data_IF_513082418466
#
_entry.id   IF_513082418466
#
_cell.length_a   1.000
_cell.length_b   1.000
_cell.length_c   1.000
_cell.angle_alpha   90.00
_cell.angle_beta   90.00
_cell.angle_gamma   90.00
#
_symmetry.space_group_name_H-M   'P 1'
#
loop_
_entity.id
_entity.type
_entity.pdbx_description
1 polymer ?
#
# COMPACT_ATOMS: atom_id res chain seq x y z
N UNK A 1 -12.56 -4.80 5.48
CA UNK A 1 -11.32 -5.39 5.26
C UNK A 1 -10.18 -4.03 5.97
N UNK A 2 -9.34 -4.64 6.65
CA UNK A 2 -8.55 -3.50 7.47
C UNK A 2 -7.41 -3.26 6.40
N UNK A 3 -6.94 -2.19 6.50
CA UNK A 3 -5.70 -1.35 5.67
C UNK A 3 -4.50 -0.78 6.55
N UNK A 4 -3.74 -1.37 5.99
CA UNK A 4 -2.56 -0.16 6.62
C UNK A 4 -1.75 0.99 5.48
N UNK A 5 -1.77 1.97 5.89
CA UNK A 5 -1.72 2.78 4.93
C UNK A 5 -0.33 3.57 5.07
N UNK A 6 0.73 3.59 4.40
CA UNK A 6 2.04 4.21 4.24
C UNK A 6 2.72 5.56 3.58
N UNK A 7 1.32 6.23 3.53
CA UNK A 7 1.44 7.31 2.61
C UNK A 7 1.55 9.10 3.66
N UNK A 8 2.52 9.48 3.28
CA UNK A 8 2.68 10.62 4.17
C UNK A 8 2.53 12.07 2.84
N UNK A 9 1.40 11.67 2.05
CA UNK A 9 1.03 13.05 1.00
C UNK A 9 -0.20 13.37 1.38
N UNK A 10 -0.77 13.95 2.42
CA UNK A 10 -1.67 15.05 2.77
C UNK A 10 -2.90 14.69 2.12
N UNK A 11 -2.62 15.39 1.21
CA UNK A 11 -4.16 15.50 0.24
C UNK A 11 -4.25 13.90 -0.67
N UNK A 12 -3.25 12.90 -1.00
CA UNK A 12 -3.80 11.89 -1.37
C UNK A 12 -4.05 10.60 0.13
N UNK A 13 -3.83 11.19 0.74
CA UNK A 13 -4.29 10.21 2.08
C UNK A 13 -5.72 10.72 2.50
N UNK A 14 -6.42 11.87 2.92
CA UNK A 14 -7.33 12.51 2.63
C UNK A 14 -8.58 11.83 1.19
N UNK A 15 -7.84 11.36 0.55
CA UNK A 15 -9.03 10.88 -1.29
C UNK A 15 -8.46 9.23 -0.66
N UNK A 16 -7.75 8.88 -0.23
CA UNK A 16 -7.60 7.43 -0.17
C UNK A 16 -8.28 7.07 1.26
N UNK A 17 -8.66 7.54 2.24
CA UNK A 17 -9.25 7.69 3.36
C UNK A 17 -11.01 7.54 3.07
N UNK A 18 -10.84 8.51 2.37
CA UNK A 18 -12.69 9.01 2.03
C UNK A 18 -13.30 8.17 1.17
N UNK A 19 -11.78 7.28 0.42
CA UNK A 19 -12.42 5.82 -1.07
C UNK A 19 -12.91 4.75 0.29
N UNK A 20 -11.99 4.71 1.29
CA UNK A 20 -11.99 3.56 2.21
C UNK A 20 -13.16 3.71 3.18
N UNK A 21 -13.29 4.31 3.84
CA UNK A 21 -14.68 5.35 4.29
C UNK A 21 -15.92 4.21 3.46
N UNK A 22 -16.10 4.79 2.33
CA UNK A 22 -16.93 4.59 1.25
C UNK A 22 -17.57 2.89 0.97
N UNK A 23 -15.69 2.29 1.07
CA UNK A 23 -15.72 0.96 0.71
C UNK A 23 -16.17 0.04 1.95
N UNK A 24 -16.40 1.05 3.18
CA UNK A 24 -16.68 0.44 4.41
C UNK A 24 -15.34 -0.44 5.20
N UNK A 25 -14.19 0.28 4.92
CA UNK A 25 -12.86 -0.70 5.06
C UNK A 25 -12.54 0.24 6.01
N UNK A 26 -11.54 -0.50 7.32
CA UNK A 26 -11.12 0.58 8.40
C UNK A 26 -9.88 0.53 7.76
N UNK A 27 -9.20 1.42 8.31
CA UNK A 27 -7.99 1.76 8.09
C UNK A 27 -7.15 2.14 8.76
N UNK A 28 -5.42 2.59 9.07
CA UNK A 28 -4.75 3.42 9.99
C UNK A 28 -3.26 3.78 9.16
N UNK A 29 -2.97 4.80 9.49
CA UNK A 29 -1.73 5.54 9.16
C UNK A 29 -0.76 4.92 9.47
N UNK A 30 0.16 4.54 8.97
CA UNK A 30 1.22 3.91 9.33
C UNK A 30 2.83 4.31 9.20
N UNK A 31 3.44 4.44 10.02
CA UNK A 31 5.19 4.84 9.87
C UNK A 31 6.59 4.11 9.61
N UNK A 32 5.93 2.88 10.04
CA UNK A 32 6.54 1.86 10.43
C UNK A 32 5.85 -0.05 10.23
N UNK A 33 6.95 -0.66 9.60
CA UNK A 33 6.12 -2.01 9.66
C UNK A 33 5.31 -2.55 10.87
N UNK A 34 6.04 -2.04 12.25
CA UNK A 34 5.91 -2.59 13.44
C UNK A 34 4.39 -1.67 13.67
N UNK A 35 4.19 -0.84 12.83
CA UNK A 35 2.68 -0.28 13.10
C UNK A 35 1.17 -1.02 12.80
N UNK A 36 1.69 -2.15 11.82
CA UNK A 36 0.90 -2.44 11.07
C UNK A 36 0.01 -3.42 12.34
N UNK A 37 -0.96 -3.59 12.37
CA UNK A 37 -2.34 -4.33 12.93
C UNK A 37 -2.33 -5.81 12.12
N UNK A 38 -2.53 -6.76 13.47
CA UNK A 38 -2.65 -8.05 12.96
C UNK A 38 -3.90 -8.37 12.11
N UNK A 39 -4.83 -7.68 12.28
CA UNK A 39 -5.95 -7.84 11.31
C UNK A 39 -5.53 -7.06 10.11
N UNK A 40 -4.62 -6.49 10.05
CA UNK A 40 -4.70 -5.93 8.12
C UNK A 40 -4.14 -6.78 6.91
N UNK A 41 -5.08 -6.88 6.45
CA UNK A 41 -5.32 -7.71 5.22
C UNK A 41 -4.31 -7.12 4.27
N UNK A 42 -4.59 -5.52 3.60
CA UNK A 42 -4.02 -4.61 2.52
C UNK A 42 -3.02 -3.62 3.16
N UNK A 43 -1.92 -3.87 2.24
CA UNK A 43 -0.92 -2.42 2.99
C UNK A 43 -0.85 -1.56 1.27
N UNK A 44 -1.18 -0.29 1.82
CA UNK A 44 -1.01 0.55 0.50
C UNK A 44 0.71 1.39 0.87
N UNK A 45 1.72 1.27 0.26
CA UNK A 45 2.79 1.56 0.58
C UNK A 45 2.97 3.00 -0.36
N UNK A 46 3.79 4.23 -0.26
CA UNK A 46 4.73 4.86 -1.38
C UNK A 46 5.67 4.55 -1.57
N UNK A 47 6.02 4.35 -2.84
CA UNK A 47 7.29 3.42 -3.51
C UNK A 47 8.48 4.77 -3.66
N UNK A 48 7.91 5.76 -3.83
CA UNK A 48 8.64 7.38 -3.82
C UNK A 48 9.14 7.84 -2.62
N UNK A 49 9.09 7.84 -1.62
CA UNK A 49 9.71 8.40 -0.11
C UNK A 49 10.41 6.72 0.07
N UNK A 50 11.80 7.57 0.46
CA UNK A 50 13.37 7.13 0.29
C UNK A 50 12.68 6.30 1.72
N UNK A 51 11.68 6.10 2.83
CA UNK A 51 11.72 4.98 3.93
C UNK A 51 10.64 3.80 3.75
N UNK A 52 10.22 4.27 3.12
CA UNK A 52 9.09 2.76 2.26
C UNK A 52 9.17 2.30 0.94
N UNK A 53 9.80 2.94 -0.11
CA UNK A 53 9.90 2.88 -0.87
C UNK A 53 11.67 1.94 -1.33
N UNK A 54 11.79 0.98 -0.06
CA UNK A 54 12.80 0.62 -0.11
C UNK A 54 12.64 -1.13 -0.17
N UNK A 55 13.12 -1.81 -0.80
CA UNK A 55 13.17 -3.54 -1.32
C UNK A 55 13.37 -4.20 0.07
N UNK A 56 13.96 -3.36 1.44
CA UNK A 56 14.40 -4.62 2.22
C UNK A 56 13.21 -4.01 2.92
N UNK A 57 12.57 -2.71 3.47
CA UNK A 57 11.33 -2.97 3.56
C UNK A 57 10.08 -3.17 3.23
N UNK A 58 9.60 -3.92 1.83
CA UNK A 58 8.82 -4.40 1.33
C UNK A 58 9.06 -5.93 1.73
N UNK A 59 10.26 -6.28 1.57
CA UNK A 59 10.75 -7.94 2.05
C UNK A 59 10.29 -7.98 3.01
N UNK A 60 10.75 -7.26 4.09
CA UNK A 60 11.02 -7.76 5.35
C UNK A 60 9.45 -7.50 5.99
N UNK A 61 8.31 -6.96 5.55
CA UNK A 61 7.00 -7.14 6.03
C UNK A 61 6.05 -8.02 4.93
N UNK A 62 6.84 -8.52 3.75
CA UNK A 62 6.32 -9.71 3.05
C UNK A 62 6.68 -10.94 3.85
N UNK A 63 7.25 -11.09 4.53
CA UNK A 63 8.31 -11.93 4.88
C UNK A 63 7.45 -12.59 6.51
N UNK A 64 7.45 -11.37 7.05
CA UNK A 64 6.51 -11.12 8.38
C UNK A 64 5.35 -11.05 8.03
N UNK A 65 4.82 -11.33 6.85
CA UNK A 65 3.16 -11.20 7.13
C UNK A 65 2.81 -11.90 5.53
N UNK A 66 2.80 -12.88 5.15
CA UNK A 66 2.22 -13.14 4.29
C UNK A 66 0.89 -13.61 3.71
N UNK A 67 0.32 -13.16 4.66
CA UNK A 67 -1.30 -12.81 4.26
C UNK A 67 -1.54 -11.60 4.23
N UNK A 68 -0.63 -11.06 3.64
CA UNK A 68 -1.27 -9.10 3.88
C UNK A 68 -0.90 -9.17 2.23
N UNK A 69 -1.78 -8.88 1.15
CA UNK A 69 -1.60 -7.92 0.35
C UNK A 69 -0.80 -6.53 0.46
N UNK A 70 0.23 -6.48 -0.45
CA UNK A 70 1.42 -4.82 -0.58
C UNK A 70 0.74 -4.78 -1.79
N UNK A 71 0.37 -3.32 -1.96
CA UNK A 71 -0.12 -2.24 -3.36
C UNK A 71 0.92 -1.03 -3.11
N UNK A 72 1.82 -1.06 -3.71
CA UNK A 72 2.72 0.12 -3.94
C UNK A 72 2.13 1.05 -5.22
N UNK A 73 2.72 2.03 -4.69
CA UNK A 73 2.46 3.66 -5.91
C UNK A 73 3.53 4.35 -6.12
N UNK A 74 3.86 4.55 -7.19
CA UNK A 74 4.85 5.72 -7.54
C UNK A 74 3.88 6.87 -8.51
N UNK A 75 4.82 8.11 -8.32
CA UNK A 75 4.21 8.96 -9.61
C UNK A 75 4.50 8.47 -10.90
N UNK A 76 5.34 7.99 -11.32
CA UNK A 76 5.80 6.98 -12.22
C UNK A 76 5.94 6.46 -12.59
N UNK A 77 5.63 4.73 -12.71
CA UNK A 77 5.97 3.98 -12.53
C UNK A 77 6.93 3.42 -13.85
N UNK A 78 8.49 2.80 -13.35
CA UNK A 78 9.46 2.70 -14.07
C UNK A 78 9.80 1.13 -14.01
N UNK A 79 10.00 0.49 -15.34
CA UNK A 79 10.12 -0.52 -15.36
C UNK A 79 10.99 -1.26 -14.27
N UNK A 80 12.75 -0.51 -14.19
CA UNK A 80 13.31 -0.96 -13.13
C UNK A 80 12.89 -1.68 -11.48
N UNK A 81 12.14 -0.40 -11.57
CA UNK A 81 11.61 -0.25 -9.82
C UNK A 81 10.38 -1.01 -9.91
N UNK A 82 9.37 -1.40 -10.82
CA UNK A 82 8.22 -2.25 -10.72
C UNK A 82 8.67 -3.33 -10.76
N UNK A 83 9.75 -4.28 -11.07
CA UNK A 83 10.09 -5.42 -11.19
C UNK A 83 11.16 -5.87 -9.67
N UNK A 84 11.77 -5.12 -9.30
CA UNK A 84 12.32 -4.92 -8.05
C UNK A 84 11.42 -5.02 -7.20
N UNK A 85 10.21 -4.08 -6.94
CA UNK A 85 9.79 -3.88 -6.24
C UNK A 85 7.93 -5.51 -6.08
N UNK A 86 8.20 -5.65 -7.26
CA UNK A 86 7.55 -7.02 -7.42
C UNK A 86 8.35 -8.48 -7.01
N UNK A 87 9.75 -8.21 -6.68
CA UNK A 87 10.30 -9.20 -6.83
C UNK A 87 10.55 -9.24 -5.08
N UNK A 88 10.31 -8.28 -4.58
CA UNK A 88 10.30 -7.66 -3.18
C UNK A 88 9.21 -8.51 -2.45
N UNK A 89 7.88 -8.10 -3.07
CA UNK A 89 6.60 -8.57 -2.35
C UNK A 89 5.73 -8.19 -2.82
N UNK A 90 5.89 -6.75 -3.29
CA UNK A 90 4.52 -5.92 -3.93
C UNK A 90 3.48 -6.71 -5.16
N UNK A 91 2.01 -6.46 -4.47
CA UNK A 91 1.53 -7.78 -5.80
C UNK A 91 0.95 -6.54 -6.99
N UNK A 92 0.91 -5.80 -6.98
CA UNK A 92 0.18 -4.46 -7.16
C UNK A 92 1.25 -3.53 -7.68
N UNK A 93 1.94 -2.62 -8.60
CA UNK A 93 2.12 -1.51 -8.42
C UNK A 93 1.60 -0.70 -9.04
N UNK A 94 1.01 0.89 -8.79
CA UNK A 94 0.32 1.98 -9.96
C UNK A 94 1.11 3.04 -10.30
N UNK A 95 0.95 4.05 -10.95
CA UNK A 95 0.78 5.21 -10.93
C UNK A 95 0.15 5.92 -9.61
N UNK A 96 0.43 6.64 -8.80
CA UNK A 96 -0.21 7.13 -8.52
C UNK A 96 -1.90 8.27 -8.35
N UNK A 97 -1.54 8.65 -9.78
CA UNK A 97 -2.84 8.88 -10.23
C UNK A 97 -4.35 7.83 -10.28
N UNK A 98 -3.70 6.69 -10.13
CA UNK A 98 -4.57 5.63 -10.86
C UNK A 98 -5.10 5.19 -9.17
N UNK A 99 -4.32 5.56 -7.92
CA UNK A 99 -4.47 5.02 -6.86
C UNK A 99 -6.19 4.28 -6.41
N UNK A 100 -7.12 5.76 -6.31
CA UNK A 100 -8.32 5.85 -4.95
C UNK A 100 -8.80 5.52 -6.76
N UNK A 101 -8.86 5.33 -7.90
CA UNK A 101 -9.57 4.52 -8.39
C UNK A 101 -9.80 3.56 -8.30
N UNK A 102 -9.12 2.45 -8.22
CA UNK A 102 -8.37 1.15 -8.28
C UNK A 102 -8.43 0.72 -6.86
N UNK A 103 -9.06 1.37 -5.86
CA UNK A 103 -9.08 0.96 -4.49
C UNK A 103 -10.30 -0.26 -4.30
N UNK A 104 -11.21 -0.25 -5.55
CA UNK A 104 -12.36 -0.96 -4.99
C UNK A 104 -12.22 -2.60 -5.51
N UNK A 105 -10.91 -2.16 -6.22
CA UNK A 105 -10.58 -3.50 -7.01
C UNK A 105 -9.58 -4.18 -5.94
N UNK A 106 -8.95 -3.74 -5.02
CA UNK A 106 -8.34 -4.34 -4.53
C UNK A 106 -9.50 -4.84 -3.25
N UNK A 107 -9.68 -3.66 -2.81
CA UNK A 107 -11.17 -4.42 -1.60
C UNK A 107 -12.18 -4.86 -1.72
N UNK A 108 -11.95 -6.29 -1.11
CA UNK A 108 -12.93 -7.33 -1.76
C UNK A 108 -14.64 -7.13 -0.77
N UNK A 109 -15.62 -6.76 -1.23
CA UNK A 109 -16.72 -6.93 -0.96
C UNK A 109 -17.54 -8.36 -0.59
N UNK A 110 -18.02 -8.50 0.82
CA UNK A 110 -18.63 -9.81 0.61
C UNK A 110 -20.20 -9.66 0.52
#
# INVERSE_FOLDING_TARGET
MDVSLFIKDFELGAKVSTKLMELDSLFEFCEKSSDVSDSTQLVIVDLDNKETGDEFFIHQMASDRNDIQIVGYMEQVQKGYHEKFKTAGCSVILPKSSLVKNLSTFIKSK
#
